data_IF_887793918950
#
_entry.id   IF_887793918950
#
_cell.length_a   1.000
_cell.length_b   1.000
_cell.length_c   1.000
_cell.angle_alpha   90.00
_cell.angle_beta   90.00
_cell.angle_gamma   90.00
#
_symmetry.space_group_name_H-M   'P 1'
#
loop_
_entity.id
_entity.type
_entity.pdbx_description
1 polymer ?
#
# COMPACT_ATOMS: atom_id res chain seq x y z
N UNK A 1 9.39 -2.02 -21.80
CA UNK A 1 9.00 -0.35 -21.66
C UNK A 1 8.36 -0.13 -22.75
N UNK A 2 7.13 0.33 -23.29
CA UNK A 2 6.31 0.29 -24.63
C UNK A 2 6.46 2.23 -24.58
N UNK A 3 7.25 2.59 -25.64
CA UNK A 3 7.22 4.09 -25.55
C UNK A 3 5.91 4.14 -26.08
N UNK A 4 5.07 4.81 -25.96
CA UNK A 4 3.94 5.65 -26.20
C UNK A 4 4.37 6.97 -27.16
N UNK A 5 4.41 6.78 -28.24
CA UNK A 5 4.98 7.41 -29.67
C UNK A 5 4.17 8.95 -29.92
N UNK A 6 3.13 8.95 -28.95
CA UNK A 6 1.91 10.34 -29.60
C UNK A 6 2.42 11.40 -29.21
N UNK A 7 2.91 11.84 -27.94
CA UNK A 7 2.62 12.88 -27.37
C UNK A 7 4.19 13.01 -26.47
N UNK A 8 5.04 13.78 -26.27
CA UNK A 8 6.24 14.15 -25.62
C UNK A 8 5.97 13.70 -24.18
N UNK A 9 5.24 12.45 -23.98
CA UNK A 9 4.97 11.99 -22.31
C UNK A 9 5.89 10.74 -22.66
N UNK A 10 6.62 10.63 -21.09
CA UNK A 10 7.47 9.27 -21.05
C UNK A 10 6.95 8.88 -19.81
N UNK A 11 6.06 7.82 -19.84
CA UNK A 11 5.58 6.94 -18.51
C UNK A 11 7.32 6.07 -17.85
N UNK A 12 7.56 6.31 -16.75
CA UNK A 12 8.32 5.15 -16.09
C UNK A 12 8.06 4.65 -15.01
N UNK A 13 8.53 3.50 -14.41
CA UNK A 13 8.55 3.13 -13.24
C UNK A 13 9.57 2.68 -12.98
N UNK A 14 10.95 3.28 -13.11
CA UNK A 14 12.07 3.17 -12.43
C UNK A 14 12.55 4.25 -12.78
N UNK A 15 13.87 4.72 -11.88
CA UNK A 15 14.27 6.25 -11.99
C UNK A 15 15.46 6.35 -13.54
N UNK A 16 14.39 7.08 -14.20
CA UNK A 16 15.11 7.39 -15.10
C UNK A 16 16.44 9.13 -15.01
N UNK A 17 17.31 8.73 -15.69
CA UNK A 17 18.49 9.95 -15.60
C UNK A 17 17.94 10.82 -16.33
N UNK A 18 18.16 12.36 -15.20
CA UNK A 18 17.75 13.38 -15.63
C UNK A 18 18.46 13.73 -16.97
N UNK A 19 19.48 13.22 -17.41
CA UNK A 19 20.49 13.72 -18.41
C UNK A 19 20.25 12.71 -19.50
N UNK A 20 19.35 11.84 -19.16
CA UNK A 20 19.10 11.08 -20.74
C UNK A 20 17.79 11.98 -21.27
N UNK A 21 16.91 12.48 -20.19
CA UNK A 21 15.69 13.15 -20.09
C UNK A 21 15.83 14.07 -21.39
N UNK A 22 16.82 15.26 -20.88
CA UNK A 22 17.50 16.38 -21.26
C UNK A 22 17.84 16.17 -22.49
N UNK A 23 18.78 14.67 -22.72
CA UNK A 23 19.23 14.50 -24.12
C UNK A 23 17.81 14.30 -25.03
N UNK A 24 16.82 14.15 -24.92
CA UNK A 24 15.55 13.62 -25.25
C UNK A 24 14.96 14.77 -25.81
N UNK A 25 15.35 16.14 -25.42
CA UNK A 25 14.60 17.47 -25.47
C UNK A 25 13.96 17.83 -24.60
N UNK A 26 13.61 17.19 -23.55
CA UNK A 26 13.26 17.51 -22.20
C UNK A 26 11.92 16.84 -22.16
N UNK A 27 11.19 15.67 -22.38
CA UNK A 27 9.75 15.27 -22.58
C UNK A 27 9.05 15.66 -21.48
N UNK A 28 7.58 15.66 -20.91
CA UNK A 28 7.02 15.39 -19.75
C UNK A 28 7.34 14.20 -19.75
N UNK A 29 7.44 13.84 -18.30
CA UNK A 29 8.06 12.42 -17.43
C UNK A 29 6.40 12.59 -16.40
N UNK A 30 5.63 11.61 -16.62
CA UNK A 30 4.99 10.79 -15.63
C UNK A 30 5.45 9.59 -15.40
N UNK A 31 5.73 10.30 -13.88
CA UNK A 31 6.00 9.33 -12.96
C UNK A 31 5.21 8.67 -11.97
N UNK A 32 4.67 7.40 -11.96
CA UNK A 32 3.65 6.69 -10.80
C UNK A 32 4.77 5.80 -10.04
N UNK A 33 5.78 6.61 -9.54
CA UNK A 33 6.24 6.08 -8.14
C UNK A 33 6.53 6.83 -7.85
N UNK A 34 6.78 6.60 -6.39
CA UNK A 34 7.05 7.46 -5.53
C UNK A 34 8.60 8.24 -5.53
N UNK A 35 9.40 7.67 -6.12
CA UNK A 35 11.09 7.93 -6.11
C UNK A 35 11.37 8.66 -8.02
N UNK A 36 10.48 9.48 -8.14
CA UNK A 36 10.83 10.46 -9.50
C UNK A 36 12.12 11.17 -9.39
N UNK A 37 12.85 10.88 -10.54
CA UNK A 37 14.35 11.97 -10.64
C UNK A 37 13.87 13.52 -10.20
N UNK A 38 14.91 13.57 -8.73
CA UNK A 38 14.61 14.54 -8.11
C UNK A 38 14.99 16.10 -8.71
N UNK A 39 16.10 16.08 -9.38
CA UNK A 39 16.00 17.27 -10.19
C UNK A 39 15.99 17.77 -11.37
N UNK A 40 14.76 16.55 -12.13
CA UNK A 40 13.64 17.15 -13.21
C UNK A 40 12.97 18.03 -13.02
N UNK A 41 12.91 19.20 -13.87
CA UNK A 41 11.59 19.68 -13.15
C UNK A 41 10.39 19.99 -14.71
N UNK A 42 10.69 19.02 -15.60
CA UNK A 42 9.09 18.78 -16.54
C UNK A 42 8.67 17.34 -16.28
N UNK A 43 8.13 17.03 -15.10
CA UNK A 43 7.74 16.36 -14.41
C UNK A 43 6.61 15.86 -13.44
N UNK A 44 5.34 15.30 -13.99
CA UNK A 44 3.97 14.89 -12.72
C UNK A 44 4.29 13.59 -12.07
N UNK A 45 4.32 13.88 -10.51
CA UNK A 45 4.87 12.80 -9.95
C UNK A 45 4.14 12.29 -9.36
N UNK A 46 4.17 10.97 -8.72
CA UNK A 46 2.60 10.56 -8.09
C UNK A 46 3.75 10.44 -6.39
N UNK A 47 2.87 10.69 -5.61
CA UNK A 47 3.22 10.39 -4.56
C UNK A 47 2.24 9.77 -3.29
N UNK A 48 2.47 8.54 -2.97
CA UNK A 48 1.35 7.72 -2.62
C UNK A 48 1.22 8.24 -1.28
N UNK A 49 1.60 8.16 0.04
CA UNK A 49 1.67 8.60 0.99
C UNK A 49 3.41 9.08 1.57
N UNK A 50 2.99 9.91 2.78
CA UNK A 50 3.94 10.02 3.59
C UNK A 50 4.39 9.51 4.87
N UNK A 51 3.93 8.04 4.86
CA UNK A 51 3.55 6.96 6.13
C UNK A 51 5.31 6.30 6.65
N UNK A 52 6.47 6.89 6.20
CA UNK A 52 7.98 7.12 6.73
C UNK A 52 7.99 8.42 7.14
N UNK A 53 7.20 9.28 7.36
CA UNK A 53 7.01 10.71 8.29
C UNK A 53 6.29 10.29 9.57
N UNK A 54 5.31 9.87 9.32
CA UNK A 54 4.22 9.82 10.40
C UNK A 54 4.52 8.58 11.13
N UNK A 55 5.08 7.25 10.50
CA UNK A 55 5.39 5.80 11.07
C UNK A 55 6.94 5.69 10.92
N UNK A 56 7.97 6.33 11.57
CA UNK A 56 9.11 5.98 11.46
C UNK A 56 10.20 4.72 11.85
N UNK A 57 9.66 4.08 12.44
CA UNK A 57 9.71 2.88 13.18
C UNK A 57 9.51 1.76 11.85
N UNK A 58 8.15 1.82 11.43
CA UNK A 58 8.02 0.87 9.96
C UNK A 58 9.20 0.92 9.06
N UNK A 59 10.37 2.06 9.39
CA UNK A 59 11.19 1.96 8.01
C UNK A 59 12.70 2.17 8.48
N UNK A 60 13.41 1.39 7.48
CA UNK A 60 14.84 1.65 7.76
C UNK A 60 14.98 3.34 8.09
N UNK A 61 15.82 3.37 8.75
CA UNK A 61 16.83 4.62 9.37
C UNK A 61 17.27 5.22 7.90
N UNK A 62 18.19 4.37 7.13
CA UNK A 62 18.91 4.31 5.72
C UNK A 62 17.64 4.95 4.81
N UNK A 63 16.98 4.51 4.27
CA UNK A 63 15.61 5.05 4.04
C UNK A 63 14.80 6.27 4.45
N UNK A 64 14.44 6.69 5.30
CA UNK A 64 14.51 7.49 5.73
C UNK A 64 15.11 9.14 6.03
N UNK A 65 16.60 8.97 5.81
CA UNK A 65 17.45 9.59 5.48
C UNK A 65 16.96 9.88 4.02
N UNK A 66 17.11 8.74 2.76
CA UNK A 66 17.67 9.42 1.72
C UNK A 66 16.01 9.92 1.31
N UNK A 67 14.77 9.69 1.58
CA UNK A 67 13.51 9.73 1.29
C UNK A 67 13.10 11.41 1.85
N UNK A 68 13.52 11.41 2.67
CA UNK A 68 13.62 12.43 3.56
C UNK A 68 14.58 13.80 3.41
N UNK A 69 15.29 13.47 2.24
CA UNK A 69 16.25 14.79 1.45
C UNK A 69 15.91 14.85 -0.30
N UNK A 70 15.35 13.21 -0.61
CA UNK A 70 14.86 13.39 -2.02
C UNK A 70 13.47 14.11 -2.30
N UNK A 71 12.77 13.66 -1.78
CA UNK A 71 11.36 14.02 -1.53
C UNK A 71 11.39 15.81 -1.76
N UNK A 72 11.05 16.40 -0.34
CA UNK A 72 11.24 17.96 -1.17
C UNK A 72 11.86 18.62 -1.94
N UNK A 73 12.73 17.74 -2.29
CA UNK A 73 14.05 18.21 -4.05
C UNK A 73 12.71 17.82 -5.19
N UNK A 74 12.15 16.75 -4.79
CA UNK A 74 11.21 16.17 -6.17
C UNK A 74 9.82 16.70 -5.64
N UNK A 75 9.10 17.33 -5.10
CA UNK A 75 7.94 17.81 -4.80
C UNK A 75 8.32 19.33 -5.27
N UNK A 76 9.52 19.55 -5.15
CA UNK A 76 9.72 21.33 -5.59
C UNK A 76 10.12 21.23 -6.95
N UNK A 77 10.48 20.51 -7.57
CA UNK A 77 11.28 20.62 -8.75
C UNK A 77 9.83 19.80 -9.68
N UNK A 78 8.43 19.28 -9.30
CA UNK A 78 7.40 18.75 -10.13
C UNK A 78 6.59 19.49 -10.46
N UNK A 79 5.96 19.48 -11.57
CA UNK A 79 4.93 20.77 -12.10
C UNK A 79 3.38 20.24 -11.98
N UNK A 80 3.59 19.16 -11.24
CA UNK A 80 1.86 18.43 -10.58
C UNK A 80 2.22 17.62 -9.45
N UNK A 81 1.66 17.11 -8.20
CA UNK A 81 1.47 15.81 -7.66
C UNK A 81 0.60 15.14 -7.82
N UNK A 82 0.33 13.81 -7.92
CA UNK A 82 -0.53 12.85 -7.92
C UNK A 82 -0.21 12.26 -6.59
N UNK A 83 -1.48 12.07 -6.09
CA UNK A 83 -1.93 11.19 -5.00
C UNK A 83 -3.17 10.25 -4.98
N UNK A 84 -3.60 9.26 -3.99
CA UNK A 84 -4.43 8.11 -3.66
C UNK A 84 -5.49 8.26 -3.06
N UNK A 85 -5.30 9.76 -2.17
CA UNK A 85 -6.67 10.16 -1.22
C UNK A 85 -6.47 11.06 -0.81
N UNK A 86 -7.88 12.24 -0.72
CA UNK A 86 -8.13 12.86 -0.09
C UNK A 86 -7.39 13.04 1.46
N UNK A 87 -6.86 12.05 2.02
CA UNK A 87 -5.96 12.00 3.35
C UNK A 87 -4.76 12.22 2.71
N UNK A 88 -4.02 11.57 1.79
CA UNK A 88 -2.82 11.58 1.55
C UNK A 88 -2.58 12.72 1.03
N UNK A 89 -3.36 13.54 0.33
CA UNK A 89 -3.33 14.61 -0.08
C UNK A 89 -3.06 15.68 1.33
N UNK A 90 -4.17 15.91 2.21
CA UNK A 90 -4.18 16.55 3.42
C UNK A 90 -2.55 16.46 4.31
N UNK A 91 -2.08 14.73 4.50
CA UNK A 91 -0.76 14.62 4.92
C UNK A 91 0.49 15.26 3.88
N UNK A 92 0.23 15.20 2.75
CA UNK A 92 1.12 15.52 1.95
C UNK A 92 1.84 17.17 2.51
N UNK A 93 0.37 17.82 2.27
CA UNK A 93 1.13 19.30 2.56
C UNK A 93 0.96 19.94 3.90
N UNK A 94 0.69 18.62 4.92
CA UNK A 94 0.99 19.08 6.28
C UNK A 94 2.61 18.73 6.91
N UNK A 95 3.38 17.22 6.05
CA UNK A 95 4.06 17.08 6.11
C UNK A 95 5.62 17.96 5.34
N UNK A 96 5.15 18.86 4.25
CA UNK A 96 5.95 19.60 3.49
C UNK A 96 5.62 21.03 2.74
N UNK A 97 4.49 21.48 3.53
CA UNK A 97 4.25 22.40 3.43
C UNK A 97 4.17 22.91 1.81
N UNK A 98 3.31 21.57 0.61
CA UNK A 98 3.32 21.76 -0.51
C UNK A 98 1.49 22.49 -0.81
N UNK A 99 1.58 23.34 -1.88
CA UNK A 99 0.11 23.84 -1.76
C UNK A 99 -0.69 22.72 -2.44
N UNK A 100 -1.60 22.43 -1.58
CA UNK A 100 -2.81 21.73 -2.22
C UNK A 100 -3.64 21.65 -3.12
N UNK A 101 -3.45 23.17 -4.32
CA UNK A 101 -3.84 23.54 -5.77
C UNK A 101 -2.95 22.41 -6.61
N UNK A 102 -1.55 22.24 -6.20
CA UNK A 102 -0.88 21.52 -7.29
C UNK A 102 -0.87 20.06 -6.84
N UNK A 103 -2.07 19.54 -5.86
CA UNK A 103 -1.99 17.69 -5.73
C UNK A 103 -3.33 17.89 -6.15
N UNK A 104 -3.30 16.97 -7.00
CA UNK A 104 -4.52 16.04 -7.70
C UNK A 104 -5.02 14.58 -6.91
N UNK A 105 -6.01 14.33 -6.22
CA UNK A 105 -6.35 12.51 -6.18
C UNK A 105 -6.51 11.76 -7.00
N UNK A 106 -5.83 10.84 -7.30
CA UNK A 106 -6.50 10.00 -8.63
C UNK A 106 -6.64 8.80 -7.79
N UNK A 107 -7.86 7.76 -6.92
CA UNK A 107 -8.15 6.94 -6.33
C UNK A 107 -7.87 5.59 -7.21
N UNK A 108 -7.19 4.72 -6.27
CA UNK A 108 -6.90 3.73 -7.24
C UNK A 108 -7.80 2.52 -7.78
N UNK A 109 -7.91 2.07 -8.91
CA UNK A 109 -8.97 1.03 -9.27
C UNK A 109 -8.47 -0.27 -8.75
N UNK A 110 -9.41 -0.78 -9.18
CA UNK A 110 -9.66 -2.35 -9.16
C UNK A 110 -9.99 -3.28 -10.36
N UNK A 111 -8.70 -4.63 -10.04
CA UNK A 111 -9.08 -4.96 -11.57
C UNK A 111 -10.52 -6.06 -11.53
N UNK A 112 -11.51 -6.11 -12.31
CA UNK A 112 -12.98 -6.49 -12.92
C UNK A 112 -12.65 -7.86 -12.44
N UNK A 113 -11.64 -7.94 -12.25
CA UNK A 113 -11.86 -9.83 -11.90
C UNK A 113 -11.37 -10.15 -10.16
N UNK A 114 -11.69 -9.08 -9.36
CA UNK A 114 -11.96 -9.31 -7.89
C UNK A 114 -13.36 -8.69 -7.73
N UNK A 115 -14.53 -8.65 -8.95
CA UNK A 115 -16.08 -8.39 -8.69
C UNK A 115 -16.28 -9.94 -8.32
N UNK A 116 -17.27 -10.17 -7.05
CA UNK A 116 -17.85 -10.58 -6.18
C UNK A 116 -18.61 -11.90 -7.57
N UNK A 117 -18.28 -13.60 -7.51
CA UNK A 117 -18.51 -14.22 -8.54
C UNK A 117 -20.19 -14.26 -7.87
N UNK A 118 -20.81 -14.47 -8.77
CA UNK A 118 -22.58 -14.43 -8.62
C UNK A 118 -23.08 -16.45 -7.76
N UNK A 119 -21.98 -17.24 -7.87
CA UNK A 119 -21.83 -18.27 -7.13
C UNK A 119 -22.80 -18.61 -6.21
N UNK A 120 -23.84 -19.13 -5.80
CA UNK A 120 -24.54 -19.11 -4.75
C UNK A 120 -24.54 -20.44 -3.71
N UNK A 121 -23.20 -20.98 -4.44
CA UNK A 121 -22.28 -21.89 -3.68
C UNK A 121 -21.08 -21.99 -3.54
N UNK A 122 -21.07 -20.37 -2.63
CA UNK A 122 -19.39 -20.52 -2.01
C UNK A 122 -19.78 -20.59 -0.14
N UNK A 123 -18.77 -22.43 -0.27
CA UNK A 123 -18.77 -22.83 1.15
C UNK A 123 -17.59 -21.63 1.58
N UNK A 124 -18.00 -21.25 2.19
CA UNK A 124 -17.06 -20.40 3.20
C UNK A 124 -15.99 -21.23 4.23
N UNK A 125 -15.03 -20.79 4.23
CA UNK A 125 -14.10 -21.44 4.86
C UNK A 125 -13.54 -21.00 6.52
N UNK A 126 -13.00 -21.81 7.46
CA UNK A 126 -13.11 -21.69 8.67
C UNK A 126 -11.95 -20.83 9.30
N UNK A 127 -11.78 -19.35 8.63
CA UNK A 127 -10.64 -18.70 8.62
C UNK A 127 -11.06 -17.43 8.54
N UNK A 128 -9.97 -16.59 9.41
CA UNK A 128 -9.58 -14.98 8.99
C UNK A 128 -8.51 -14.71 7.74
N UNK A 129 -8.92 -13.96 6.93
CA UNK A 129 -7.83 -12.97 6.08
C UNK A 129 -7.41 -12.17 6.69
N UNK A 130 -6.11 -11.92 6.70
CA UNK A 130 -4.96 -10.90 6.44
C UNK A 130 -3.95 -10.59 5.32
N UNK A 131 -3.83 -9.35 4.61
CA UNK A 131 -2.99 -9.36 3.37
C UNK A 131 -2.31 -8.08 3.85
N UNK A 132 -1.35 -8.38 4.50
CA UNK A 132 -0.42 -7.54 4.80
C UNK A 132 1.21 -7.30 4.50
N UNK A 133 2.25 -6.58 4.72
CA UNK A 133 3.22 -6.98 5.54
C UNK A 133 3.53 -6.57 6.23
N UNK A 134 4.41 -7.51 7.49
CA UNK A 134 4.29 -7.29 8.65
C UNK A 134 4.87 -6.09 9.13
N UNK A 135 4.40 -4.63 8.83
CA UNK A 135 5.08 -3.57 9.42
C UNK A 135 4.44 -2.91 10.72
N UNK A 136 5.16 -2.33 11.41
CA UNK A 136 4.35 -1.47 12.90
C UNK A 136 3.12 -0.97 12.33
N UNK A 137 3.69 0.00 11.59
CA UNK A 137 1.69 0.81 11.21
C UNK A 137 0.91 -0.14 10.64
N UNK A 138 1.04 -1.24 10.16
CA UNK A 138 0.32 -1.96 9.91
C UNK A 138 -0.63 -3.04 11.06
N UNK A 139 -0.03 -2.73 12.07
CA UNK A 139 -0.50 -3.47 13.53
C UNK A 139 -0.86 -4.89 13.79
N UNK A 140 0.31 -5.83 12.96
CA UNK A 140 0.84 -7.11 13.29
C UNK A 140 0.49 -7.17 14.17
N UNK A 141 1.57 -7.05 15.65
CA UNK A 141 0.99 -6.90 16.50
C UNK A 141 -0.28 -6.79 17.66
N UNK A 142 -1.08 -6.13 17.12
CA UNK A 142 -2.44 -6.15 18.06
C UNK A 142 -3.35 -7.13 17.29
N UNK A 143 -3.53 -7.50 15.71
CA UNK A 143 -3.85 -8.41 14.57
C UNK A 143 -4.06 -9.91 15.41
N UNK A 144 -2.25 -10.31 15.93
CA UNK A 144 -2.19 -11.18 16.33
C UNK A 144 -2.57 -11.51 18.15
N UNK A 145 -2.52 -11.12 19.01
CA UNK A 145 -3.30 -10.81 20.09
C UNK A 145 -4.40 -10.91 20.39
N UNK A 146 -4.91 -9.87 19.11
CA UNK A 146 -6.80 -9.96 19.29
C UNK A 146 -7.28 -11.93 18.84
N UNK A 147 -6.29 -12.40 17.90
CA UNK A 147 -6.44 -13.28 17.22
C UNK A 147 -6.42 -14.21 18.12
N UNK A 148 -5.45 -14.18 19.18
CA UNK A 148 -5.37 -15.34 20.34
C UNK A 148 -6.99 -14.92 21.67
N UNK A 149 -7.18 -14.36 21.52
CA UNK A 149 -8.06 -14.42 22.02
C UNK A 149 -9.57 -14.54 21.69
N UNK A 150 -9.72 -14.89 20.17
CA UNK A 150 -10.78 -15.12 19.57
C UNK A 150 -10.47 -16.86 19.34
N UNK A 151 -9.33 -17.06 18.88
CA UNK A 151 -9.23 -18.52 18.83
C UNK A 151 -9.51 -19.68 19.84
N UNK A 152 -9.40 -19.20 20.84
CA UNK A 152 -9.60 -20.01 22.23
C UNK A 152 -11.15 -19.83 22.42
N UNK A 153 -11.99 -19.24 21.65
CA UNK A 153 -13.59 -19.08 21.66
C UNK A 153 -14.28 -19.80 20.80
N UNK A 154 -13.66 -19.79 19.09
CA UNK A 154 -13.71 -20.28 18.68
C UNK A 154 -13.12 -21.49 17.13
N UNK A 155 -13.37 -22.35 17.46
CA UNK A 155 -12.71 -22.87 15.63
C UNK A 155 -12.37 -22.06 14.56
N UNK A 156 -11.48 -20.94 14.74
CA UNK A 156 -11.43 -20.27 13.45
C UNK A 156 -9.96 -20.15 13.41
N UNK A 157 -9.04 -20.37 11.96
CA UNK A 157 -7.61 -19.86 12.27
C UNK A 157 -7.62 -18.53 11.38
N UNK A 158 -6.72 -18.18 11.12
CA UNK A 158 -5.88 -17.49 10.65
C UNK A 158 -5.04 -17.33 9.16
N UNK A 159 -5.42 -16.73 8.19
CA UNK A 159 -4.57 -17.30 7.07
C UNK A 159 -3.59 -15.73 7.11
N UNK A 160 -2.49 -15.49 6.71
CA UNK A 160 -1.51 -14.57 6.69
C UNK A 160 -0.77 -14.55 5.09
N UNK A 161 -1.35 -13.37 4.19
CA UNK A 161 -0.80 -13.22 2.96
C UNK A 161 0.41 -11.90 3.29
N UNK A 162 1.82 -12.55 2.82
CA UNK A 162 2.47 -11.06 2.80
C UNK A 162 4.40 -11.57 3.12
N UNK A 163 4.86 -10.70 2.72
CA UNK A 163 6.21 -10.38 3.09
C UNK A 163 6.93 -9.15 3.74
N UNK A 164 8.08 -9.30 4.23
CA UNK A 164 8.55 -8.29 4.37
C UNK A 164 9.55 -8.21 3.42
N UNK A 165 9.70 -6.87 3.34
CA UNK A 165 10.38 -5.96 2.07
C UNK A 165 11.90 -5.38 2.82
N UNK A 166 12.95 -5.83 2.48
CA UNK A 166 13.84 -4.95 2.20
C UNK A 166 14.16 -3.99 3.46
N UNK A 167 13.07 -2.20 2.59
CA UNK A 167 13.19 -1.53 3.06
C UNK A 167 12.64 -1.32 4.77
N UNK A 168 11.51 -1.78 5.09
CA UNK A 168 11.80 -2.28 6.42
C UNK A 168 11.61 -2.60 7.36
N UNK A 169 11.48 -2.03 8.45
CA UNK A 169 12.09 -3.08 9.73
C UNK A 169 11.65 -4.14 9.69
N UNK A 170 12.60 -5.05 9.94
CA UNK A 170 12.09 -6.45 10.39
C UNK A 170 11.60 -6.48 12.44
N UNK A 171 10.63 -7.39 11.95
CA UNK A 171 9.68 -7.47 13.19
C UNK A 171 9.33 -9.25 13.61
N UNK A 172 9.68 -9.07 15.02
CA UNK A 172 9.55 -10.56 15.32
C UNK A 172 8.61 -10.78 16.26
N UNK A 173 7.70 -11.61 15.50
CA UNK A 173 6.57 -12.34 16.42
C UNK A 173 6.81 -13.16 16.64
N UNK A 174 7.42 -14.10 16.89
CA UNK A 174 7.64 -15.48 17.73
C UNK A 174 6.96 -15.51 18.79
N UNK A 175 7.14 -13.96 19.65
CA UNK A 175 6.81 -14.36 20.95
C UNK A 175 5.30 -14.13 20.68
N UNK A 176 4.72 -13.83 20.21
CA UNK A 176 3.01 -13.23 20.26
C UNK A 176 1.92 -14.57 19.90
N UNK A 177 2.37 -15.66 19.31
CA UNK A 177 1.40 -16.06 19.09
C UNK A 177 1.61 -17.74 19.67
N UNK A 178 1.46 -17.77 20.87
CA UNK A 178 1.33 -19.17 21.52
C UNK A 178 0.56 -20.64 21.34
N UNK A 179 -0.33 -19.97 20.14
CA UNK A 179 -0.84 -21.34 19.27
C UNK A 179 -0.41 -21.44 17.89
N UNK A 180 0.80 -21.68 17.13
CA UNK A 180 1.02 -21.90 16.26
C UNK A 180 0.08 -22.09 15.33
N UNK A 181 -0.84 -23.00 15.37
CA UNK A 181 -1.25 -24.26 14.84
C UNK A 181 -2.39 -23.70 13.65
N UNK A 182 -2.96 -22.66 14.54
CA UNK A 182 -3.89 -22.04 14.26
C UNK A 182 -3.60 -20.37 12.98
N UNK A 183 -2.65 -20.29 13.50
CA UNK A 183 -1.72 -19.45 12.39
C UNK A 183 -0.77 -19.88 10.80
N UNK A 184 -1.77 -19.69 9.93
CA UNK A 184 -1.08 -20.14 8.73
C UNK A 184 -0.15 -18.84 7.60
N UNK A 185 1.11 -18.56 7.54
CA UNK A 185 1.69 -17.89 7.14
C UNK A 185 2.09 -18.44 5.34
N UNK A 186 1.26 -17.51 4.54
CA UNK A 186 1.03 -17.87 3.47
C UNK A 186 2.44 -17.62 2.12
N UNK A 187 2.78 -16.17 2.61
CA UNK A 187 4.12 -15.83 1.71
C UNK A 187 2.96 -14.84 0.88
N UNK A 188 3.61 -15.01 -0.31
CA UNK A 188 2.97 -14.25 -1.70
C UNK A 188 2.05 -15.34 -2.07
N UNK A 189 1.13 -15.40 -2.70
CA UNK A 189 0.46 -16.38 -3.57
C UNK A 189 0.05 -15.24 -4.93
N UNK A 190 -0.38 -16.11 -5.67
CA UNK A 190 -0.49 -15.52 -6.90
C UNK A 190 -2.14 -14.71 -7.13
N UNK A 191 -2.64 -14.12 -7.73
CA UNK A 191 -4.15 -13.63 -8.23
C UNK A 191 -4.38 -14.71 -7.96
N UNK A 192 -5.33 -15.37 -8.95
CA UNK A 192 -6.52 -16.75 -8.70
C UNK A 192 -6.33 -17.04 -7.05
N UNK A 193 -5.34 -17.43 -6.50
CA UNK A 193 -5.42 -18.32 -4.96
C UNK A 193 -5.80 -16.84 -4.23
N UNK A 194 -4.96 -15.77 -4.47
CA UNK A 194 -5.94 -14.62 -3.82
C UNK A 194 -6.96 -14.48 -3.76
N UNK A 195 -7.67 -14.36 -4.74
CA UNK A 195 -9.60 -14.23 -5.15
C UNK A 195 -10.20 -15.21 -4.38
N UNK A 196 -10.16 -16.39 -4.49
CA UNK A 196 -10.46 -17.59 -3.89
C UNK A 196 -10.31 -17.51 -2.27
N UNK A 197 -9.16 -17.11 -1.59
CA UNK A 197 -8.95 -16.88 -0.41
C UNK A 197 -9.99 -15.39 0.30
N UNK A 198 -9.70 -13.99 -0.53
CA UNK A 198 -11.13 -13.17 -0.34
C UNK A 198 -12.63 -13.95 -0.15
N UNK A 199 -12.59 -14.62 -1.05
CA UNK A 199 -14.24 -14.91 -1.09
C UNK A 199 -14.70 -15.98 -0.06
N UNK A 200 -14.03 -16.93 0.44
CA UNK A 200 -13.79 -18.09 0.92
C UNK A 200 -13.53 -17.26 2.36
N UNK A 201 -13.43 -16.69 2.99
CA UNK A 201 -12.80 -16.00 4.16
C UNK A 201 -14.02 -15.79 4.84
N UNK A 202 -14.09 -15.37 5.85
CA UNK A 202 -15.29 -14.99 7.06
C UNK A 202 -15.34 -13.75 7.11
N UNK A 203 -14.23 -13.66 7.42
CA UNK A 203 -14.33 -11.69 7.11
C UNK A 203 -12.44 -11.70 6.91
N UNK A 204 -12.48 -10.55 6.38
CA UNK A 204 -11.02 -9.64 6.06
C UNK A 204 -10.60 -9.28 7.17
N UNK A 205 -9.18 -9.09 7.88
CA UNK A 205 -8.89 -8.21 9.02
C UNK A 205 -7.58 -7.51 8.58
N UNK A 206 -7.61 -6.02 8.62
CA UNK A 206 -7.07 -5.11 8.32
C UNK A 206 -6.78 -4.00 9.56
N UNK A 207 -5.75 -4.28 10.48
CA UNK A 207 -5.79 -3.21 11.68
C UNK A 207 -4.99 -2.11 11.45
N UNK A 208 -4.71 -1.53 10.44
CA UNK A 208 -3.61 -0.70 10.04
C UNK A 208 -3.88 0.73 11.27
N UNK A 209 -2.84 1.27 11.27
CA UNK A 209 -2.38 2.37 11.83
C UNK A 209 -2.98 3.63 11.26
N UNK A 210 -2.79 3.87 9.62
CA UNK A 210 -1.53 3.48 8.94
C UNK A 210 -1.59 3.85 7.43
N UNK A 211 -2.58 4.10 6.73
CA UNK A 211 -2.72 4.05 5.02
C UNK A 211 -3.03 4.98 4.21
N UNK A 212 -2.05 5.50 3.45
CA UNK A 212 -2.24 6.64 2.24
C UNK A 212 -3.56 6.58 1.73
N UNK A 213 -3.96 5.34 0.98
CA UNK A 213 -5.40 4.82 0.41
C UNK A 213 -6.25 5.34 1.08
N UNK A 214 -6.66 5.42 2.68
CA UNK A 214 -7.42 5.06 3.10
C UNK A 214 -8.35 6.42 4.26
N UNK A 215 -9.87 6.62 4.21
CA UNK A 215 -9.75 7.56 5.03
C UNK A 215 -9.70 7.54 6.30
N UNK A 216 -9.06 8.57 6.53
CA UNK A 216 -8.38 8.27 8.55
C UNK A 216 -9.87 7.76 9.11
N UNK A 217 -11.28 8.15 9.17
CA UNK A 217 -12.73 7.84 9.94
C UNK A 217 -12.43 6.53 10.18
N UNK A 218 -11.57 5.02 9.53
CA UNK A 218 -11.61 3.91 9.68
C UNK A 218 -10.45 3.36 10.28
N UNK A 219 -9.77 3.75 11.45
CA UNK A 219 -8.73 3.05 12.26
C UNK A 219 -9.10 1.76 13.02
N UNK A 220 -8.53 0.68 13.04
CA UNK A 220 -9.17 -0.39 13.67
C UNK A 220 -10.40 -1.27 14.01
N UNK A 221 -10.90 -1.64 12.61
CA UNK A 221 -12.06 -2.03 12.17
C UNK A 221 -11.76 -3.39 11.50
N UNK A 222 -12.35 -4.08 12.02
CA UNK A 222 -13.00 -5.94 11.64
C UNK A 222 -14.07 -5.19 10.35
N UNK A 223 -13.84 -5.62 9.30
CA UNK A 223 -14.55 -5.47 8.14
C UNK A 223 -15.10 -6.43 7.37
N UNK A 224 -16.42 -6.64 7.76
CA UNK A 224 -16.72 -7.61 7.27
C UNK A 224 -17.00 -7.59 5.50
N UNK A 225 -16.79 -9.01 5.24
CA UNK A 225 -16.50 -8.59 3.38
C UNK A 225 -17.65 -7.71 2.55
N UNK A 226 -18.13 -6.90 2.85
CA UNK A 226 -18.72 -6.09 1.72
C UNK A 226 -18.37 -6.50 0.51
N UNK A 227 -18.77 -6.56 -0.42
CA UNK A 227 -17.52 -6.01 -2.06
C UNK A 227 -17.31 -5.05 -2.32
N UNK A 228 -17.46 -4.21 -2.17
CA UNK A 228 -17.07 -2.73 -2.25
C UNK A 228 -15.37 -3.38 -0.71
N UNK A 229 -14.98 -3.35 -0.13
CA UNK A 229 -14.21 -4.14 0.83
C UNK A 229 -12.65 -4.61 -0.01
N UNK A 230 -13.11 -5.71 -0.94
CA UNK A 230 -12.06 -6.49 -1.26
C UNK A 230 -11.16 -5.81 -2.79
N UNK A 231 -12.29 -4.67 -3.13
CA UNK A 231 -11.71 -3.56 -3.52
C UNK A 231 -10.31 -3.04 -3.44
N UNK A 232 -10.59 -2.68 -2.14
CA UNK A 232 -9.46 -1.52 -1.66
C UNK A 232 -8.45 -2.19 -1.42
N UNK A 233 -8.54 -3.35 -0.54
CA UNK A 233 -7.47 -4.34 0.18
C UNK A 233 -6.36 -4.68 -0.35
N UNK A 234 -6.43 -4.97 -2.08
CA UNK A 234 -5.96 -5.95 -2.53
C UNK A 234 -4.37 -4.78 -3.32
N UNK A 235 -4.26 -3.80 -3.21
CA UNK A 235 -3.19 -2.92 -3.47
C UNK A 235 -1.69 -2.22 -3.14
N UNK A 236 -2.09 -3.27 -1.43
CA UNK A 236 -1.28 -2.49 -0.19
C UNK A 236 0.05 -3.57 -0.62
#
# INVERSE_FOLDING_TARGET
MRLYKEKRVITGSKSISPRALRKKGGPLLLNLCSTAPAFYKNQIVTHHDVTYKRYPDSFSKKFRFVYGLLVPIMLKNSRHLLTVSEFSKREIHDCFDYPTENISVIYNAVNNSFSKTEEKDITRGDYLLAVSSPNYHKNFHGMLSAFESVSEKYEISLKIIGKTAVSFSQQDFSKLISNTDKVEFMGRVDDKTLIQLYQNAVAFVFPSYYEGFWNSTVRGSILWLSSYIIKCCIYA
#
